data_IF_311364670008
#
_entry.id   IF_311364670008
#
_cell.length_a   1.000
_cell.length_b   1.000
_cell.length_c   1.000
_cell.angle_alpha   90.00
_cell.angle_beta   90.00
_cell.angle_gamma   90.00
#
_symmetry.space_group_name_H-M   'P 1'
#
loop_
_entity.id
_entity.type
_entity.pdbx_description
1 polymer ?
#
# COMPACT_ATOMS: atom_id res chain seq x y z
N UNK A 1 20.92 18.88 14.20
CA UNK A 1 19.69 18.21 14.60
C UNK A 1 19.32 17.22 13.66
N UNK A 2 19.15 15.96 12.81
CA UNK A 2 18.73 15.55 12.14
C UNK A 2 17.02 15.05 12.49
N UNK A 3 16.52 15.53 12.02
CA UNK A 3 15.22 15.22 12.16
C UNK A 3 14.21 13.90 11.22
N UNK A 4 14.37 13.00 11.88
CA UNK A 4 13.82 11.52 11.33
C UNK A 4 12.57 11.61 11.67
N UNK A 5 11.94 11.45 10.58
CA UNK A 5 10.50 11.08 10.35
C UNK A 5 10.21 9.09 10.94
N UNK A 6 9.44 9.14 11.55
CA UNK A 6 8.84 8.03 12.26
C UNK A 6 7.45 7.40 11.35
N UNK A 7 7.66 6.18 10.62
CA UNK A 7 6.69 6.01 9.92
C UNK A 7 5.89 4.05 10.41
N UNK A 8 4.83 4.18 10.28
CA UNK A 8 4.06 2.81 11.40
C UNK A 8 3.63 2.48 10.78
N UNK A 9 3.63 1.15 9.57
CA UNK A 9 2.53 0.26 9.07
C UNK A 9 1.69 -0.25 9.77
N UNK A 10 0.05 -0.53 10.10
CA UNK A 10 -0.22 -1.58 11.26
C UNK A 10 -1.09 -2.26 9.51
N UNK A 11 -1.50 -3.40 10.33
CA UNK A 11 -2.51 -4.38 9.32
C UNK A 11 -4.38 -3.63 9.56
N UNK A 12 -4.45 -3.54 8.66
CA UNK A 12 -6.02 -3.34 8.63
C UNK A 12 -7.02 -4.75 9.42
N UNK A 13 -7.42 -4.34 10.48
CA UNK A 13 -7.88 -5.41 11.54
C UNK A 13 -8.65 -5.11 12.60
N UNK A 14 -9.99 -5.54 13.48
CA UNK A 14 -10.53 -4.72 14.27
C UNK A 14 -9.85 -4.24 15.36
N UNK A 15 -10.10 -3.73 15.71
CA UNK A 15 -9.05 -3.03 16.88
C UNK A 15 -7.99 -1.68 16.77
N UNK A 16 -7.51 -1.85 14.90
CA UNK A 16 -6.51 -1.22 14.86
C UNK A 16 -6.43 0.40 15.02
N UNK A 17 -7.99 1.08 15.40
CA UNK A 17 -7.76 2.17 15.65
C UNK A 17 -7.20 2.57 17.15
N UNK A 18 -7.34 1.61 18.08
CA UNK A 18 -6.75 2.06 19.13
C UNK A 18 -5.30 1.65 19.22
N UNK A 19 -4.51 1.08 18.72
CA UNK A 19 -2.84 0.94 17.95
C UNK A 19 -3.05 2.25 17.29
N UNK A 20 -3.23 2.36 16.59
CA UNK A 20 -3.13 3.71 16.01
C UNK A 20 -3.45 4.77 16.05
N UNK A 21 -4.21 4.84 17.70
CA UNK A 21 -3.97 6.18 18.32
C UNK A 21 -2.89 6.00 19.64
N UNK A 22 -2.24 4.75 19.73
CA UNK A 22 -0.96 4.40 20.58
C UNK A 22 0.37 4.74 20.27
N UNK A 23 0.24 4.54 19.06
CA UNK A 23 1.21 4.63 18.01
C UNK A 23 1.40 6.65 17.60
N UNK A 24 0.43 7.00 17.42
CA UNK A 24 0.18 8.70 17.52
C UNK A 24 1.04 9.46 18.92
N UNK A 25 0.14 8.51 20.18
CA UNK A 25 1.25 9.09 21.15
C UNK A 25 2.07 8.47 21.38
N UNK A 26 2.69 7.64 20.58
CA UNK A 26 4.26 7.95 20.74
C UNK A 26 5.30 8.27 19.51
N UNK A 27 4.63 9.27 19.40
CA UNK A 27 5.34 10.00 18.08
C UNK A 27 5.80 9.67 17.06
N UNK A 28 4.52 8.93 16.20
CA UNK A 28 4.63 8.75 15.04
C UNK A 28 4.52 9.68 13.83
N UNK A 29 5.05 10.36 12.60
CA UNK A 29 4.71 11.24 12.33
C UNK A 29 3.70 10.94 11.19
N UNK A 30 3.71 9.23 10.34
CA UNK A 30 2.84 8.76 9.32
C UNK A 30 2.40 7.25 10.31
N UNK A 31 0.91 6.94 10.15
CA UNK A 31 0.54 5.77 10.04
C UNK A 31 0.06 5.22 8.70
N UNK A 32 0.46 4.17 8.40
CA UNK A 32 0.41 3.28 7.16
C UNK A 32 -0.74 2.13 7.69
N UNK A 33 -2.42 2.28 7.22
CA UNK A 33 -3.10 1.56 7.37
C UNK A 33 -3.29 0.43 6.33
N UNK A 34 -3.11 -1.35 5.81
CA UNK A 34 -2.80 -1.53 5.27
C UNK A 34 -3.54 -2.35 5.34
N UNK A 35 -4.38 -2.51 4.08
CA UNK A 35 -5.82 -3.67 3.77
C UNK A 35 -4.63 -5.37 3.57
N UNK A 36 -5.55 -6.44 3.70
CA UNK A 36 -5.02 -7.56 3.42
C UNK A 36 -4.51 -7.57 2.24
N UNK A 37 -4.70 -6.69 1.08
CA UNK A 37 -3.84 -7.70 -0.12
C UNK A 37 -2.33 -6.89 0.18
N UNK A 38 -2.53 -5.87 0.73
CA UNK A 38 -0.70 -5.11 1.30
C UNK A 38 0.05 -6.11 1.61
N UNK A 39 1.61 -5.62 1.71
CA UNK A 39 2.57 -6.46 1.50
C UNK A 39 3.30 -7.44 0.34
N UNK A 40 4.54 -7.80 0.20
CA UNK A 40 5.20 -7.95 -1.01
C UNK A 40 4.10 -9.11 -1.47
N UNK A 41 5.01 -8.51 -3.14
CA UNK A 41 4.02 -9.11 -4.74
C UNK A 41 3.88 -10.83 -4.08
N UNK A 42 4.93 -11.68 -3.28
CA UNK A 42 5.56 -12.87 -3.36
C UNK A 42 4.62 -13.49 -1.79
N UNK A 43 3.89 -12.95 -1.35
CA UNK A 43 3.35 -13.33 0.13
C UNK A 43 2.35 -14.35 -0.28
N UNK A 44 2.46 -15.45 0.09
CA UNK A 44 1.50 -16.76 -0.08
C UNK A 44 0.17 -16.20 0.23
N UNK A 45 -0.80 -17.18 -0.09
CA UNK A 45 -2.10 -16.97 -0.79
C UNK A 45 -2.62 -16.79 0.67
N UNK A 46 -2.43 -17.27 1.75
CA UNK A 46 -3.28 -17.67 2.57
C UNK A 46 -2.65 -16.48 3.73
N UNK A 47 -1.56 -15.52 3.43
CA UNK A 47 -1.10 -14.16 4.03
C UNK A 47 -2.59 -13.05 3.25
N UNK A 48 -2.39 -13.43 2.06
CA UNK A 48 -3.11 -12.55 1.48
C UNK A 48 -5.05 -12.57 1.63
N UNK A 49 -5.35 -14.01 1.97
CA UNK A 49 -6.98 -13.62 2.48
C UNK A 49 -6.82 -13.84 3.54
N UNK A 50 -6.42 -14.23 4.27
CA UNK A 50 -6.51 -14.24 6.19
C UNK A 50 -6.07 -13.82 7.05
N UNK A 51 -4.99 -12.81 6.67
CA UNK A 51 -4.12 -12.11 7.68
C UNK A 51 -4.42 -10.50 7.03
N UNK A 52 -5.49 -9.92 7.87
CA UNK A 52 -6.45 -8.40 8.32
C UNK A 52 -7.81 -8.52 7.10
N UNK A 53 -8.25 -7.17 6.87
CA UNK A 53 -9.27 -6.98 6.98
C UNK A 53 -9.02 -6.08 5.43
N UNK A 54 -10.35 -5.64 5.04
CA UNK A 54 -10.46 -4.71 3.61
C UNK A 54 -9.80 -3.75 4.85
N UNK A 55 -8.72 -2.37 3.51
CA UNK A 55 -8.21 -0.89 4.47
C UNK A 55 -9.56 -0.19 4.34
N UNK A 56 -10.53 -0.48 4.18
CA UNK A 56 -11.75 0.16 3.95
C UNK A 56 -11.77 0.86 5.71
N UNK A 57 -12.22 -0.42 6.23
CA UNK A 57 -12.14 -1.02 7.59
C UNK A 57 -11.40 -0.47 8.43
N UNK A 58 -10.21 -0.98 8.39
CA UNK A 58 -9.23 -0.50 9.37
C UNK A 58 -8.85 1.43 9.26
N UNK A 59 -8.81 1.78 7.97
CA UNK A 59 -8.64 3.33 7.42
C UNK A 59 -10.00 3.95 8.72
N UNK A 60 -11.07 3.81 8.40
CA UNK A 60 -12.26 4.22 8.86
C UNK A 60 -11.98 4.23 10.14
N UNK A 61 -11.82 3.25 10.84
CA UNK A 61 -11.78 3.03 12.37
C UNK A 61 -10.85 3.75 13.09
N UNK A 62 -9.26 3.59 12.29
CA UNK A 62 -8.55 4.99 12.57
C UNK A 62 -8.66 6.11 12.37
N UNK A 63 -9.18 6.21 11.48
CA UNK A 63 -9.48 8.08 11.32
C UNK A 63 -9.93 8.53 12.17
N UNK A 64 -11.09 7.67 12.60
CA UNK A 64 -12.75 8.07 13.69
C UNK A 64 -12.10 7.78 15.06
N UNK A 65 -10.89 6.94 15.38
CA UNK A 65 -10.06 6.92 16.48
C UNK A 65 -9.22 7.66 17.26
N UNK A 66 -8.89 8.12 16.01
CA UNK A 66 -7.62 9.32 16.35
C UNK A 66 -8.13 10.79 16.06
N UNK A 67 -9.49 10.96 16.03
CA UNK A 67 -9.93 12.52 16.12
C UNK A 67 -10.74 12.45 17.36
N UNK A 68 -11.03 11.02 17.61
CA UNK A 68 -12.07 11.02 18.93
C UNK A 68 -11.01 10.96 20.20
N UNK A 69 -9.53 10.53 19.82
CA UNK A 69 -8.57 11.28 20.40
C UNK A 69 -7.56 12.29 20.76
N UNK A 70 -7.92 13.62 20.09
CA UNK A 70 -7.87 14.71 19.82
C UNK A 70 -5.86 13.93 18.99
N UNK A 71 -6.23 13.59 18.19
CA UNK A 71 -4.61 12.85 17.45
C UNK A 71 -4.93 13.29 15.77
N UNK A 72 -5.87 13.56 15.21
CA UNK A 72 -5.65 13.22 14.06
C UNK A 72 -5.22 13.85 13.28
N UNK A 73 -4.77 15.65 13.86
CA UNK A 73 -4.01 16.65 13.14
C UNK A 73 -2.51 16.78 13.66
N UNK A 74 -2.05 15.36 14.24
CA UNK A 74 -0.84 15.23 14.99
C UNK A 74 0.40 14.46 14.31
N UNK A 75 -1.11 13.20 13.01
CA UNK A 75 -0.26 12.48 12.34
C UNK A 75 -1.08 12.14 11.17
N UNK A 76 -0.01 12.08 10.06
CA UNK A 76 -0.65 11.77 8.87
C UNK A 76 -1.02 10.00 8.73
N UNK A 77 -2.00 10.25 8.14
CA UNK A 77 -2.72 8.87 7.41
C UNK A 77 -2.63 8.51 6.07
N UNK A 78 -1.83 7.34 5.96
CA UNK A 78 -1.86 6.30 4.99
C UNK A 78 -2.61 5.24 4.70
N UNK A 79 -2.97 4.79 3.40
CA UNK A 79 -3.64 3.44 3.36
C UNK A 79 -2.72 2.70 1.56
N UNK A 80 -2.74 1.94 1.75
CA UNK A 80 -2.47 0.88 1.05
C UNK A 80 -3.32 -0.42 1.03
N UNK A 81 -2.25 -1.37 -0.17
CA UNK A 81 -2.77 -3.01 -0.12
C UNK A 81 -4.22 -2.88 -0.72
N UNK A 82 -4.01 -2.92 -1.67
CA UNK A 82 -5.52 -3.06 -3.16
C UNK A 82 -6.00 -1.94 -3.86
N UNK A 83 -5.61 -0.49 -3.29
CA UNK A 83 -5.86 0.35 -4.85
C UNK A 83 -5.32 0.08 -5.73
N UNK A 84 -6.71 0.61 -6.87
CA UNK A 84 -6.00 0.39 -8.44
C UNK A 84 -6.87 1.24 -9.01
N UNK A 85 -7.89 1.85 -8.56
CA UNK A 85 -8.50 3.55 -9.61
C UNK A 85 -8.80 4.60 -8.90
N UNK A 86 -8.49 5.68 -9.49
CA UNK A 86 -9.24 6.46 -8.64
C UNK A 86 -10.56 6.84 -7.97
N UNK A 87 -11.32 5.87 -8.03
CA UNK A 87 -12.27 5.94 -7.36
C UNK A 87 -11.77 5.25 -5.93
N UNK A 88 -11.40 4.32 -5.46
CA UNK A 88 -10.41 3.53 -4.50
C UNK A 88 -9.43 5.08 -3.82
N UNK A 89 -9.02 5.90 -4.74
CA UNK A 89 -8.37 7.22 -4.07
C UNK A 89 -9.33 8.00 -3.22
N UNK A 90 -10.29 8.49 -4.05
CA UNK A 90 -11.67 9.36 -3.40
C UNK A 90 -12.52 8.37 -2.33
N UNK A 91 -12.40 7.20 -2.12
CA UNK A 91 -12.77 6.35 -1.12
C UNK A 91 -11.52 6.83 -0.23
N UNK A 92 -10.71 6.59 -0.06
CA UNK A 92 -9.69 6.67 0.87
C UNK A 92 -9.58 7.98 1.42
N UNK A 93 -9.40 9.04 0.43
CA UNK A 93 -9.73 10.02 1.38
C UNK A 93 -10.97 10.74 1.63
N UNK A 94 -12.48 10.18 1.22
CA UNK A 94 -13.01 10.52 2.21
C UNK A 94 -13.13 9.61 3.49
N UNK A 95 -12.50 8.73 4.02
CA UNK A 95 -12.22 7.55 4.72
C UNK A 95 -11.29 8.42 5.84
N UNK A 96 -10.49 9.11 5.34
CA UNK A 96 -9.92 9.75 5.63
C UNK A 96 -8.17 9.84 5.87
N UNK A 97 -8.07 9.11 4.84
CA UNK A 97 -6.29 9.09 4.42
C UNK A 97 -6.17 10.03 3.44
N UNK A 98 -4.63 11.05 3.57
CA UNK A 98 -3.99 11.78 3.31
C UNK A 98 -3.30 11.62 2.25
N UNK A 99 -2.43 10.30 1.82
CA UNK A 99 -1.41 9.55 1.53
C UNK A 99 -2.16 8.14 1.05
N UNK A 100 -1.67 7.86 -0.12
CA UNK A 100 -2.22 6.85 -1.02
C UNK A 100 -0.73 6.09 -1.38
N UNK A 101 -0.45 4.53 -0.64
CA UNK A 101 0.13 3.43 -1.30
C UNK A 101 -0.17 2.59 -2.66
N UNK A 102 0.45 2.38 -3.69
CA UNK A 102 0.23 1.69 -4.73
C UNK A 102 1.54 0.48 -5.30
N UNK A 103 1.19 -0.82 -5.06
CA UNK A 103 2.33 -1.58 -5.51
C UNK A 103 1.39 -2.41 -6.80
N UNK A 104 0.80 -3.08 -7.11
CA UNK A 104 0.19 -3.79 -7.81
C UNK A 104 -0.14 -3.52 -9.34
N UNK A 105 -1.19 -2.26 -9.21
CA UNK A 105 -1.78 -1.47 -10.13
C UNK A 105 -0.27 -0.67 -11.00
N UNK A 106 0.56 -0.10 -10.41
CA UNK A 106 1.88 0.08 -11.17
C UNK A 106 2.71 -0.75 -11.82
N UNK A 107 2.76 -1.64 -10.80
CA UNK A 107 3.70 -3.09 -11.60
C UNK A 107 2.63 -3.32 -13.41
N UNK A 108 1.58 -3.96 -12.91
CA UNK A 108 0.93 -4.34 -13.89
C UNK A 108 0.73 -3.68 -15.13
N UNK A 109 1.14 -2.08 -14.81
CA UNK A 109 0.82 -1.31 -15.80
C UNK A 109 2.38 -1.24 -16.37
N UNK A 110 3.25 -1.81 -15.48
CA UNK A 110 4.86 -1.89 -16.47
C UNK A 110 4.93 -3.32 -17.48
N UNK A 111 3.87 -4.22 -17.14
CA UNK A 111 3.53 -5.85 -17.92
C UNK A 111 3.49 -6.45 -17.02
N UNK A 112 3.61 -6.37 -15.58
CA UNK A 112 3.70 -7.77 -14.95
C UNK A 112 2.01 -8.51 -14.69
N UNK A 113 2.44 -9.47 -14.74
CA UNK A 113 0.89 -10.41 -15.00
C UNK A 113 0.48 -11.31 -13.84
N UNK A 114 1.07 -10.57 -13.20
CA UNK A 114 0.57 -10.97 -11.37
C UNK A 114 0.84 -12.69 -11.34
N UNK A 115 1.98 -12.99 -11.49
CA UNK A 115 2.15 -15.06 -11.45
C UNK A 115 2.91 -14.87 -9.97
N UNK A 116 2.50 -13.63 -9.47
CA UNK A 116 3.44 -14.02 -7.96
C UNK A 116 4.22 -15.05 -7.23
N UNK A 117 5.08 -15.15 -8.32
CA UNK A 117 6.75 -15.92 -8.60
C UNK A 117 8.07 -15.44 -7.90
N UNK A 118 7.66 -13.67 -7.92
CA UNK A 118 8.73 -12.55 -7.84
C UNK A 118 9.95 -13.65 -6.43
N UNK A 119 9.57 -14.13 -5.64
CA UNK A 119 10.44 -14.99 -4.92
C UNK A 119 11.55 -15.35 -5.64
N UNK A 120 11.24 -16.13 -6.33
CA UNK A 120 11.94 -17.44 -7.56
C UNK A 120 13.24 -16.75 -8.43
N UNK A 121 13.25 -15.01 -8.20
CA UNK A 121 13.82 -14.79 -8.92
C UNK A 121 13.93 -15.17 -10.83
N UNK A 122 12.57 -15.55 -11.27
CA UNK A 122 11.97 -16.44 -12.81
C UNK A 122 10.84 -15.47 -12.98
N UNK A 123 11.03 -14.37 -13.07
CA UNK A 123 9.67 -13.19 -13.66
C UNK A 123 9.79 -13.96 -14.96
N UNK A 124 8.68 -14.27 -15.96
CA UNK A 124 8.80 -14.74 -17.01
C UNK A 124 8.27 -13.74 -17.89
N UNK A 125 7.70 -11.91 -17.17
CA UNK A 125 7.81 -10.79 -17.69
C UNK A 125 8.85 -9.49 -17.61
N UNK A 126 9.60 -10.26 -17.05
CA UNK A 126 11.71 -9.72 -16.28
C UNK A 126 11.14 -8.26 -15.84
N UNK A 127 9.88 -8.08 -14.72
CA UNK A 127 9.60 -7.00 -14.20
C UNK A 127 10.31 -7.36 -12.42
N UNK A 128 10.08 -8.64 -11.81
CA UNK A 128 11.00 -8.85 -10.75
C UNK A 128 12.12 -9.81 -10.78
N UNK A 129 13.14 -9.67 -11.46
CA UNK A 129 14.07 -10.59 -11.81
C UNK A 129 15.57 -9.69 -11.54
N UNK A 130 16.35 -10.67 -11.32
CA UNK A 130 17.48 -10.12 -11.51
C UNK A 130 18.51 -10.96 -12.62
N UNK A 131 17.37 -11.36 -13.40
CA UNK A 131 18.27 -12.52 -14.93
C UNK A 131 18.24 -11.84 -15.73
N UNK A 132 19.43 -11.11 -16.35
CA UNK A 132 19.68 -10.16 -17.26
C UNK A 132 18.42 -11.08 -18.34
N UNK A 133 18.72 -11.97 -18.99
CA UNK A 133 18.35 -12.68 -20.34
C UNK A 133 16.64 -12.61 -20.80
N UNK A 134 16.19 -12.70 -19.15
CA UNK A 134 14.58 -12.22 -18.83
C UNK A 134 14.24 -10.63 -19.27
N UNK A 135 15.32 -10.07 -18.52
CA UNK A 135 14.89 -8.51 -18.60
C UNK A 135 14.99 -8.30 -19.68
N UNK A 136 15.87 -8.41 -20.48
CA UNK A 136 16.13 -7.79 -21.89
C UNK A 136 15.56 -8.13 -23.00
N UNK A 137 15.01 -9.73 -22.89
CA UNK A 137 14.00 -10.26 -23.57
C UNK A 137 12.24 -10.50 -23.19
N UNK A 138 11.79 -10.31 -22.20
CA UNK A 138 11.09 -9.95 -22.03
C UNK A 138 10.46 -8.55 -21.07
N UNK A 139 11.21 -7.63 -20.66
CA UNK A 139 10.48 -6.84 -19.87
C UNK A 139 10.35 -5.45 -20.92
N UNK A 140 9.10 -4.84 -20.93
CA UNK A 140 8.60 -3.87 -21.51
C UNK A 140 8.19 -2.74 -21.11
N UNK A 141 8.07 -2.59 -19.59
CA UNK A 141 8.28 -1.33 -18.80
C UNK A 141 8.56 0.01 -19.11
N UNK A 142 7.81 1.29 -19.46
CA UNK A 142 8.60 2.24 -19.72
C UNK A 142 7.96 2.99 -18.25
N UNK A 143 8.90 4.21 -18.05
CA UNK A 143 8.80 5.34 -17.02
C UNK A 143 7.06 6.39 -17.38
N UNK A 144 6.89 6.33 -18.87
CA UNK A 144 5.87 6.77 -19.56
C UNK A 144 4.54 5.72 -19.19
N UNK A 145 4.84 4.56 -19.25
CA UNK A 145 3.65 3.74 -18.97
C UNK A 145 2.97 4.40 -17.21
N UNK A 146 3.96 4.00 -16.16
CA UNK A 146 3.62 4.30 -14.75
C UNK A 146 2.90 5.94 -14.99
N UNK A 147 3.91 6.84 -15.43
CA UNK A 147 2.89 8.63 -15.87
C UNK A 147 1.64 8.04 -16.16
N UNK A 148 1.26 7.92 -17.52
CA UNK A 148 -0.18 7.63 -18.00
C UNK A 148 -0.98 6.78 -17.23
N UNK A 149 -0.75 5.85 -16.05
CA UNK A 149 -1.26 5.15 -16.06
C UNK A 149 -1.80 6.40 -14.55
N UNK A 150 -0.96 6.84 -13.89
CA UNK A 150 -1.17 7.52 -12.79
C UNK A 150 -1.84 9.16 -13.10
N UNK A 151 -1.70 9.53 -14.44
CA UNK A 151 -2.40 10.92 -14.66
C UNK A 151 -3.88 10.72 -15.08
N UNK A 152 -4.15 9.39 -16.04
CA UNK A 152 -5.54 8.95 -16.77
C UNK A 152 -6.50 7.81 -16.04
N UNK A 153 -5.22 6.91 -15.29
CA UNK A 153 -6.20 5.85 -14.26
C UNK A 153 -6.23 6.11 -13.20
N UNK A 154 -5.88 7.04 -12.51
CA UNK A 154 -6.30 7.34 -11.12
C UNK A 154 -6.06 8.91 -11.04
#
# INVERSE_FOLDING_TARGET
MFLFLVSVKLVSEPGVGTIAAGVAKAYADLITISGYDGGTAASPLTSIKYAGSPWELGLSEAHQALRANDLRDKVRLQTDGGLKTGVDVVKAAILGAESFGFGTAPMVAMGCKYLRICHLNNCATGVATQNELLREQHFRGTVEMIKHFFIFGI
#
